data_IF_102559945094
#
_entry.id   IF_102559945094
#
_cell.length_a   1.000
_cell.length_b   1.000
_cell.length_c   1.000
_cell.angle_alpha   90.00
_cell.angle_beta   90.00
_cell.angle_gamma   90.00
#
_symmetry.space_group_name_H-M   'P 1'
#
loop_
_entity.id
_entity.type
_entity.pdbx_description
1 polymer ?
#
# COMPACT_ATOMS: atom_id res chain seq x y z
N UNK A 1 28.88 -0.89 2.99
CA UNK A 1 27.17 -1.80 2.58
C UNK A 1 26.56 -0.66 1.50
N UNK A 2 26.50 -0.92 0.84
CA UNK A 2 25.44 -0.32 -0.44
C UNK A 2 24.20 0.09 0.09
N UNK A 3 23.61 1.31 0.35
CA UNK A 3 22.45 2.24 0.33
C UNK A 3 21.51 1.88 -0.75
N UNK A 4 20.47 1.17 -0.77
CA UNK A 4 19.59 0.85 -1.62
C UNK A 4 18.28 1.59 -1.87
N UNK A 5 18.49 2.75 -2.77
CA UNK A 5 17.37 3.41 -2.98
C UNK A 5 16.30 2.91 -4.27
N UNK A 6 15.35 2.45 -3.57
CA UNK A 6 14.05 2.07 -4.59
C UNK A 6 13.39 3.57 -5.58
N UNK A 7 13.36 3.65 -6.59
CA UNK A 7 12.84 4.62 -7.07
C UNK A 7 11.45 3.92 -7.61
N UNK A 8 10.31 4.60 -7.75
CA UNK A 8 8.97 4.68 -8.14
C UNK A 8 8.16 5.65 -9.25
N UNK A 9 7.63 4.97 -9.95
CA UNK A 9 7.28 5.93 -11.29
C UNK A 9 5.86 5.53 -12.02
N UNK A 10 5.09 6.37 -13.06
CA UNK A 10 4.06 5.58 -13.28
C UNK A 10 3.63 6.42 -14.40
N UNK A 11 3.69 6.07 -15.90
CA UNK A 11 3.60 6.96 -17.17
C UNK A 11 4.66 7.39 -17.60
N UNK A 12 4.41 7.39 -18.92
CA UNK A 12 6.11 8.02 -19.72
C UNK A 12 6.90 8.91 -18.94
N UNK A 13 6.55 10.24 -18.76
CA UNK A 13 6.49 11.11 -18.24
C UNK A 13 7.50 11.11 -17.20
N UNK A 14 6.50 10.24 -16.21
CA UNK A 14 7.73 10.29 -14.93
C UNK A 14 8.76 8.82 -14.69
N UNK A 15 8.25 8.00 -15.72
CA UNK A 15 9.66 7.07 -15.76
C UNK A 15 10.93 7.91 -16.35
N UNK A 16 10.77 8.76 -17.51
CA UNK A 16 11.47 9.51 -18.29
C UNK A 16 12.34 10.45 -16.63
N UNK A 17 11.69 11.14 -16.27
CA UNK A 17 11.91 11.75 -15.22
C UNK A 17 12.78 10.65 -13.56
N UNK A 18 11.82 9.88 -13.44
CA UNK A 18 12.40 8.90 -12.54
C UNK A 18 14.20 8.50 -13.00
N UNK A 19 14.53 7.95 -13.90
CA UNK A 19 15.57 7.94 -14.84
C UNK A 19 16.72 8.59 -15.02
N UNK A 20 16.18 9.68 -14.91
CA UNK A 20 17.28 10.66 -15.08
C UNK A 20 18.33 10.79 -13.58
N UNK A 21 16.96 10.89 -12.15
CA UNK A 21 17.56 10.81 -11.00
C UNK A 21 17.98 9.02 -10.62
N UNK A 22 17.52 8.50 -11.65
CA UNK A 22 18.54 7.15 -11.23
C UNK A 22 20.14 7.13 -11.54
N UNK A 23 19.79 7.84 -12.90
CA UNK A 23 21.44 8.09 -13.65
C UNK A 23 22.22 9.10 -12.46
N UNK A 24 21.52 10.20 -12.07
CA UNK A 24 22.34 11.01 -11.89
C UNK A 24 22.93 11.11 -10.28
N UNK A 25 22.12 9.87 -9.62
CA UNK A 25 22.66 9.51 -8.07
C UNK A 25 23.83 9.09 -7.67
N UNK A 26 24.03 8.11 -8.19
CA UNK A 26 25.56 7.52 -8.12
C UNK A 26 26.41 8.68 -8.40
N UNK A 27 26.64 9.69 -9.37
CA UNK A 27 27.07 10.57 -9.26
C UNK A 27 27.97 11.34 -8.53
N UNK A 28 26.90 11.47 -7.62
CA UNK A 28 26.79 12.29 -6.27
C UNK A 28 26.97 11.55 -4.95
N UNK A 29 26.55 10.47 -4.82
CA UNK A 29 26.55 9.34 -3.71
C UNK A 29 27.08 7.60 -4.18
N UNK A 30 28.29 7.64 -4.36
CA UNK A 30 28.97 6.69 -5.14
C UNK A 30 28.68 5.35 -3.99
N UNK A 31 27.76 5.83 -2.98
CA UNK A 31 27.24 4.05 -2.45
C UNK A 31 25.91 3.66 -2.76
N UNK A 32 25.50 4.61 -3.55
CA UNK A 32 23.91 4.57 -3.53
C UNK A 32 23.59 3.34 -4.82
N UNK A 33 23.01 2.45 -4.79
CA UNK A 33 22.37 1.56 -5.63
C UNK A 33 21.22 1.38 -5.72
N UNK A 34 20.91 2.28 -6.70
CA UNK A 34 19.50 3.02 -7.34
C UNK A 34 18.58 2.10 -7.80
N UNK A 35 17.43 1.63 -7.46
CA UNK A 35 16.87 0.55 -8.11
C UNK A 35 15.42 0.93 -8.61
N UNK A 36 15.25 0.52 -9.73
CA UNK A 36 14.30 0.56 -10.93
C UNK A 36 13.04 0.59 -11.24
N UNK A 37 11.84 -0.12 -11.35
CA UNK A 37 11.00 -1.06 -12.10
C UNK A 37 10.14 -0.18 -13.02
N UNK A 38 10.25 -0.93 -13.60
CA UNK A 38 9.73 -2.70 -14.06
C UNK A 38 10.58 -3.23 -14.86
N UNK A 39 12.09 -2.77 -15.45
CA UNK A 39 12.93 -3.37 -15.95
C UNK A 39 13.89 -4.53 -15.01
N UNK A 40 13.74 -4.09 -14.47
CA UNK A 40 14.63 -5.29 -12.88
C UNK A 40 13.57 -6.20 -12.87
N UNK A 41 12.45 -5.98 -12.75
CA UNK A 41 11.55 -7.33 -11.89
C UNK A 41 11.57 -8.32 -13.23
N UNK A 42 12.14 -9.71 -13.13
CA UNK A 42 11.68 -10.92 -13.83
C UNK A 42 10.50 -11.24 -13.87
N UNK A 43 10.26 -11.48 -15.80
CA UNK A 43 8.76 -11.49 -16.26
C UNK A 43 8.43 -12.53 -15.65
N UNK A 44 7.20 -12.59 -15.05
CA UNK A 44 6.47 -14.06 -14.48
C UNK A 44 6.57 -13.43 -12.91
N UNK A 45 6.72 -12.57 -12.21
CA UNK A 45 6.64 -12.22 -10.86
C UNK A 45 5.02 -11.40 -10.58
N UNK A 46 4.69 -11.80 -10.00
CA UNK A 46 3.57 -11.23 -9.25
C UNK A 46 3.71 -9.54 -8.87
N UNK A 47 3.64 -8.47 -9.86
CA UNK A 47 3.99 -7.22 -10.09
C UNK A 47 4.16 -6.89 -8.06
N UNK A 48 2.78 -6.85 -7.62
CA UNK A 48 2.56 -5.93 -6.59
C UNK A 48 3.48 -6.54 -5.51
N UNK A 49 3.23 -7.58 -5.47
CA UNK A 49 4.33 -8.47 -4.29
C UNK A 49 5.60 -8.38 -4.59
N UNK A 50 6.28 -8.39 -5.76
CA UNK A 50 7.87 -7.56 -5.96
C UNK A 50 8.18 -5.80 -5.64
N UNK A 51 7.08 -5.34 -5.73
CA UNK A 51 7.56 -3.98 -5.51
C UNK A 51 7.10 -3.59 -3.54
N UNK A 52 5.96 -4.34 -3.03
CA UNK A 52 6.09 -3.95 -1.84
C UNK A 52 7.76 -5.10 -1.03
N UNK A 53 7.66 -5.76 -1.70
CA UNK A 53 9.07 -6.60 -1.05
C UNK A 53 10.49 -5.68 -1.36
N UNK A 54 10.49 -5.23 -2.74
CA UNK A 54 11.55 -4.49 -2.89
C UNK A 54 11.60 -3.04 -1.83
N UNK A 55 10.47 -2.29 -1.48
CA UNK A 55 10.41 -1.33 -0.71
C UNK A 55 11.09 -1.86 0.69
N UNK A 56 9.85 -3.08 1.06
CA UNK A 56 11.06 -3.60 2.44
C UNK A 56 12.42 -3.43 2.47
N UNK A 57 12.94 -4.28 1.42
CA UNK A 57 14.38 -4.04 1.58
C UNK A 57 15.05 -2.89 1.24
N UNK A 58 14.58 -1.92 1.23
CA UNK A 58 15.52 -0.47 0.06
C UNK A 58 15.53 0.10 1.97
N UNK A 59 16.12 0.73 1.91
CA UNK A 59 16.69 1.49 2.71
C UNK A 59 15.97 3.16 2.49
N UNK A 60 15.67 3.92 1.32
CA UNK A 60 14.63 4.87 1.00
C UNK A 60 13.64 4.22 -0.67
N UNK A 61 12.72 4.87 -0.22
CA UNK A 61 12.11 4.86 -1.70
C UNK A 61 11.60 6.03 -2.04
N UNK A 62 11.98 6.36 -3.34
CA UNK A 62 11.83 7.91 -3.95
C UNK A 62 10.28 7.56 -4.65
N UNK A 63 8.89 8.13 -4.34
CA UNK A 63 8.00 8.08 -5.29
C UNK A 63 8.01 9.25 -6.31
N UNK A 64 8.17 9.38 -7.57
CA UNK A 64 7.70 10.14 -8.77
C UNK A 64 6.81 10.53 -9.31
N UNK A 65 6.10 11.78 -8.54
CA UNK A 65 5.21 12.53 -9.08
C UNK A 65 5.14 13.26 -9.98
N UNK A 66 3.96 13.45 -10.94
CA UNK A 66 3.62 14.51 -11.79
C UNK A 66 2.03 14.90 -11.89
N UNK A 67 1.49 15.60 -12.67
CA UNK A 67 0.08 16.17 -12.57
C UNK A 67 -0.46 14.49 -13.27
N UNK A 68 -0.47 14.34 -14.41
CA UNK A 68 -0.51 12.77 -15.12
C UNK A 68 -0.69 11.22 -14.32
N UNK A 69 0.28 11.19 -12.84
CA UNK A 69 -0.37 10.18 -12.28
C UNK A 69 -0.74 10.14 -10.92
N UNK A 70 -0.93 11.46 -10.42
CA UNK A 70 -1.76 11.64 -9.09
C UNK A 70 -2.88 10.98 -8.89
N UNK A 71 -3.69 10.70 -9.75
CA UNK A 71 -4.85 9.80 -9.78
C UNK A 71 -4.41 8.84 -10.32
N UNK A 72 -3.51 7.99 -10.36
CA UNK A 72 -3.14 6.47 -11.16
C UNK A 72 -3.26 6.05 -9.73
N UNK A 73 -4.50 4.70 -10.33
CA UNK A 73 -4.99 4.17 -8.99
C UNK A 73 -4.04 3.24 -7.62
N UNK A 74 -3.03 2.50 -8.66
CA UNK A 74 -1.72 1.58 -8.34
C UNK A 74 -0.87 2.19 -7.55
N UNK A 75 -0.47 3.95 -7.41
CA UNK A 75 0.28 4.82 -7.00
C UNK A 75 -0.39 5.14 -5.27
N UNK A 76 -1.60 5.00 -5.38
CA UNK A 76 -2.45 5.51 -4.21
C UNK A 76 -2.72 4.00 -3.29
N UNK A 77 -2.68 2.85 -4.00
CA UNK A 77 -2.44 1.70 -3.82
C UNK A 77 -0.83 1.48 -2.96
N UNK A 78 -0.22 1.40 -3.30
CA UNK A 78 1.02 1.08 -2.80
C UNK A 78 1.48 2.07 -1.98
N UNK A 79 1.06 3.62 -1.86
CA UNK A 79 1.25 4.42 -0.94
C UNK A 79 0.59 4.14 0.12
N UNK A 80 -1.05 3.31 0.45
CA UNK A 80 -1.27 2.64 1.45
C UNK A 80 -1.07 1.49 1.75
N UNK A 81 -0.09 0.85 0.93
CA UNK A 81 0.26 -0.42 1.41
C UNK A 81 2.04 -0.28 2.33
N UNK A 82 2.58 0.73 1.67
CA UNK A 82 3.72 0.98 2.22
C UNK A 82 3.17 1.82 3.43
N UNK A 83 2.24 2.70 4.13
CA UNK A 83 2.30 3.54 5.09
C UNK A 83 1.33 2.48 6.39
N UNK A 84 1.30 0.79 5.60
CA UNK A 84 1.39 0.54 6.95
C UNK A 84 2.35 -0.91 7.15
N UNK A 85 3.75 -1.03 6.37
CA UNK A 85 4.66 -1.94 6.98
C UNK A 85 5.96 -1.13 7.22
N UNK A 86 6.01 0.13 6.77
CA UNK A 86 7.47 1.14 6.89
C UNK A 86 7.78 1.75 8.62
N UNK A 87 7.84 0.85 9.83
CA UNK A 87 8.54 1.21 10.89
C UNK A 87 10.07 1.58 10.46
N UNK A 88 10.34 1.22 9.25
CA UNK A 88 12.12 1.06 9.05
C UNK A 88 12.59 2.40 7.61
N UNK A 89 11.55 2.23 6.83
CA UNK A 89 11.60 2.37 5.76
C UNK A 89 11.50 4.00 5.71
N UNK A 90 12.31 4.94 4.73
CA UNK A 90 12.09 6.34 4.82
C UNK A 90 11.40 6.31 3.11
N UNK A 91 9.84 7.02 3.17
CA UNK A 91 9.63 7.43 1.83
C UNK A 91 9.29 8.31 1.40
N UNK A 92 9.65 8.99 0.40
CA UNK A 92 9.46 10.48 0.22
C UNK A 92 9.09 10.55 -1.56
N UNK A 93 8.01 11.50 -1.35
CA UNK A 93 7.08 11.92 -2.78
C UNK A 93 8.54 13.04 -3.49
N UNK A 94 8.89 12.61 -4.31
CA UNK A 94 9.46 13.59 -5.61
C UNK A 94 8.57 14.82 -6.25
N UNK A 95 8.17 15.57 -6.74
CA UNK A 95 7.54 15.85 -7.24
C UNK A 95 8.11 17.14 -8.26
N UNK A 96 7.42 16.79 -9.14
CA UNK A 96 7.83 18.08 -10.66
C UNK A 96 6.67 17.83 -11.40
N UNK A 97 6.81 19.83 -10.99
CA UNK A 97 5.77 20.70 -11.58
C UNK A 97 4.32 20.48 -11.21
N UNK A 98 4.19 20.14 -9.66
CA UNK A 98 3.35 19.79 -8.71
C UNK A 98 3.83 21.01 -7.39
N UNK A 99 2.28 20.82 -6.74
CA UNK A 99 2.87 21.27 -5.01
C UNK A 99 2.30 20.20 -4.45
N UNK A 100 2.30 20.33 -2.96
CA UNK A 100 1.71 19.28 -2.08
C UNK A 100 1.02 19.29 -1.95
N UNK A 101 0.01 20.63 -1.92
CA UNK A 101 -1.29 21.01 -1.92
C UNK A 101 -2.32 19.95 -3.13
N UNK A 102 -1.71 19.80 -4.49
CA UNK A 102 -2.22 18.72 -5.23
C UNK A 102 -1.93 17.34 -4.97
N UNK A 103 -1.62 16.82 -3.60
CA UNK A 103 -1.68 15.57 -3.52
C UNK A 103 -3.06 15.27 -2.68
N UNK A 104 -3.27 14.10 -2.90
CA UNK A 104 -4.53 13.82 -2.02
C UNK A 104 -4.43 12.12 -1.53
N UNK A 105 -5.68 11.76 -0.67
CA UNK A 105 -5.61 9.95 -0.06
C UNK A 105 -3.98 9.89 0.79
N UNK A 106 -3.47 8.72 0.45
CA UNK A 106 -2.26 8.62 1.01
C UNK A 106 -1.04 9.09 0.59
N UNK A 107 -1.25 9.58 -0.07
CA UNK A 107 -0.03 10.21 -0.57
C UNK A 107 0.65 11.74 0.36
N UNK A 108 -0.86 12.16 0.91
CA UNK A 108 -0.02 13.16 1.93
C UNK A 108 0.46 12.60 3.31
N UNK A 109 0.24 11.84 3.47
CA UNK A 109 1.23 10.91 5.07
C UNK A 109 2.62 10.70 4.28
N UNK A 110 3.04 11.13 3.43
CA UNK A 110 4.73 10.81 3.15
C UNK A 110 5.48 12.37 3.01
N UNK A 111 6.66 12.32 3.45
CA UNK A 111 7.40 13.72 3.20
C UNK A 111 8.07 14.09 1.80
N UNK A 112 7.47 14.87 1.55
CA UNK A 112 7.24 15.81 0.45
C UNK A 112 8.77 16.75 0.04
N UNK A 113 8.95 15.96 -1.45
CA UNK A 113 9.75 16.88 -1.54
C UNK A 113 10.19 17.87 -3.18
N UNK A 114 9.77 18.80 -3.20
CA UNK A 114 9.69 19.69 -4.47
C UNK A 114 11.08 19.16 -5.41
N UNK A 115 11.29 18.77 -6.94
CA UNK A 115 11.89 19.02 -7.69
C UNK A 115 12.57 20.84 -7.72
N UNK A 116 13.01 21.15 -6.86
CA UNK A 116 13.75 22.50 -6.67
C UNK A 116 15.26 22.31 -5.90
N UNK A 117 15.84 22.96 -6.23
CA UNK A 117 17.73 23.20 -5.99
C UNK A 117 18.07 23.13 -4.76
N UNK A 118 17.29 23.50 -3.71
CA UNK A 118 17.17 23.80 -1.82
C UNK A 118 16.27 22.27 -0.97
N UNK A 119 15.31 21.91 -2.08
CA UNK A 119 14.54 21.13 -1.59
C UNK A 119 15.42 19.78 -1.85
N UNK A 120 15.69 19.44 -3.12
CA UNK A 120 16.09 18.36 -3.37
C UNK A 120 17.47 17.94 -3.10
N UNK A 121 18.14 19.20 -2.63
CA UNK A 121 19.26 18.91 -1.50
C UNK A 121 18.84 18.46 -0.07
N UNK A 122 17.96 18.56 0.36
CA UNK A 122 17.68 17.76 1.24
C UNK A 122 17.31 16.28 1.51
N UNK A 123 16.85 15.98 0.14
CA UNK A 123 16.52 14.76 0.09
C UNK A 123 17.70 13.90 0.03
N UNK A 124 19.10 14.55 -0.72
CA UNK A 124 19.57 14.02 -1.06
C UNK A 124 21.02 14.00 0.26
N UNK A 125 20.71 14.78 0.55
CA UNK A 125 21.41 14.64 2.48
C UNK A 125 20.93 13.72 3.52
N UNK A 126 19.20 13.24 2.92
CA UNK A 126 18.90 12.64 3.51
C UNK A 126 19.37 10.86 3.13
N UNK A 127 19.58 10.94 1.88
CA UNK A 127 20.11 9.60 1.26
C UNK A 127 21.41 9.58 2.02
N UNK A 128 22.19 10.71 1.85
CA UNK A 128 23.44 10.33 2.16
C UNK A 128 23.84 10.10 3.66
N UNK A 129 22.70 10.62 4.63
CA UNK A 129 22.80 9.84 6.40
C UNK A 129 22.39 8.77 6.45
N UNK A 130 21.91 7.60 5.18
CA UNK A 130 21.77 6.51 5.58
C UNK A 130 23.30 5.74 5.28
N UNK A 131 24.31 6.31 4.41
CA UNK A 131 25.56 5.93 4.14
C UNK A 131 26.69 5.01 5.07
N UNK A 132 26.19 5.28 6.44
CA UNK A 132 27.00 5.07 7.77
C UNK A 132 28.23 5.55 7.36
N UNK A 133 29.55 4.40 7.21
CA UNK A 133 30.73 5.02 7.24
C UNK A 133 30.86 5.28 5.84
N UNK A 134 30.10 5.24 5.01
CA UNK A 134 30.43 5.68 3.53
C UNK A 134 29.80 7.24 2.98
N UNK A 135 29.43 7.66 4.13
CA UNK A 135 28.21 9.08 4.23
C UNK A 135 29.70 10.05 3.87
N UNK A 136 29.31 11.17 2.82
CA UNK A 136 29.31 12.14 2.52
C UNK A 136 30.03 12.76 3.89
N UNK A 137 31.04 14.00 4.25
CA UNK A 137 31.12 14.94 5.35
C UNK A 137 29.85 16.51 4.35
N UNK A 138 29.55 16.88 5.15
CA UNK A 138 28.39 17.92 4.74
C UNK A 138 29.00 18.67 3.46
N UNK A 139 30.00 19.16 3.55
CA UNK A 139 31.06 20.44 2.80
C UNK A 139 31.51 19.46 1.42
N UNK A 140 31.81 18.06 1.54
CA UNK A 140 31.88 17.66 0.39
C UNK A 140 30.85 17.28 -0.78
N UNK A 141 29.89 17.07 0.19
CA UNK A 141 28.18 16.67 -0.42
C UNK A 141 27.75 17.84 -1.06
N UNK A 142 28.48 18.95 -0.69
CA UNK A 142 27.64 20.34 -1.24
C UNK A 142 28.03 20.72 -2.57
N UNK A 143 29.66 20.56 -2.24
CA UNK A 143 30.72 20.78 -3.48
C UNK A 143 30.34 19.79 -4.71
N UNK A 144 30.49 18.47 -4.46
CA UNK A 144 29.64 17.24 -5.18
C UNK A 144 27.67 18.20 -6.10
N UNK A 145 27.45 18.24 -4.95
CA UNK A 145 26.05 18.33 -5.58
C UNK A 145 26.24 19.63 -6.04
N UNK A 146 26.37 20.93 -5.69
CA UNK A 146 26.78 22.03 -6.80
C UNK A 146 26.92 21.57 -8.20
N UNK A 147 28.03 20.81 -8.11
CA UNK A 147 28.88 20.04 -9.23
C UNK A 147 28.14 19.78 -10.07
N UNK A 148 27.46 18.95 -9.73
CA UNK A 148 26.01 17.74 -10.67
C UNK A 148 25.01 18.44 -10.43
N UNK A 149 24.05 19.38 -10.21
CA UNK A 149 22.76 19.89 -9.96
C UNK A 149 22.51 20.24 -11.39
N UNK A 150 23.11 21.16 -11.67
CA UNK A 150 22.59 21.68 -13.35
C UNK A 150 22.60 20.76 -14.00
N UNK A 151 23.17 19.64 -14.57
CA UNK A 151 23.10 18.91 -15.21
C UNK A 151 22.13 18.37 -14.96
N UNK A 152 21.33 17.74 -13.95
CA UNK A 152 20.16 17.30 -13.74
C UNK A 152 19.03 18.25 -13.96
N UNK A 153 19.15 19.42 -13.40
CA UNK A 153 18.07 20.24 -14.03
C UNK A 153 17.77 20.74 -15.60
N UNK A 154 18.91 20.71 -15.96
CA UNK A 154 18.87 21.01 -17.52
C UNK A 154 18.20 19.67 -18.41
N UNK A 155 18.66 18.81 -18.19
CA UNK A 155 17.81 17.14 -18.16
C UNK A 155 16.15 16.95 -17.85
N UNK A 156 16.08 17.22 -16.16
CA UNK A 156 14.78 17.41 -16.27
C UNK A 156 14.06 18.77 -17.24
N UNK A 157 14.13 19.91 -17.23
CA UNK A 157 13.84 20.87 -17.75
C UNK A 157 13.21 20.04 -19.33
N UNK A 158 14.31 19.71 -19.90
CA UNK A 158 14.51 19.45 -21.48
C UNK A 158 13.06 18.62 -21.09
N UNK A 159 12.94 17.31 -20.75
CA UNK A 159 12.40 16.24 -21.02
C UNK A 159 10.68 16.63 -20.40
N UNK A 160 10.44 17.76 -19.25
CA UNK A 160 9.06 18.49 -18.68
C UNK A 160 8.77 19.76 -19.77
N UNK A 161 9.74 19.79 -20.52
CA UNK A 161 9.30 21.08 -22.18
C UNK A 161 9.01 20.27 -23.38
N UNK A 162 9.53 19.08 -23.45
CA UNK A 162 9.79 17.83 -24.50
C UNK A 162 8.11 17.19 -24.65
N UNK A 163 7.58 17.08 -22.78
CA UNK A 163 6.30 16.52 -22.74
C UNK A 163 5.03 17.15 -23.35
N UNK A 164 5.30 18.65 -22.69
CA UNK A 164 3.97 19.83 -23.17
C UNK A 164 3.78 20.03 -24.07
N UNK A 165 4.83 20.27 -25.33
CA UNK A 165 5.20 20.27 -26.85
C UNK A 165 4.14 18.62 -27.70
N UNK A 166 4.34 17.62 -26.88
CA UNK A 166 3.86 16.32 -27.24
C UNK A 166 2.23 16.53 -26.83
N UNK A 167 1.90 17.09 -25.79
CA UNK A 167 0.49 16.74 -25.26
C UNK A 167 -0.22 17.92 -26.12
N UNK A 168 0.09 19.37 -27.15
CA UNK A 168 -0.42 19.53 -27.59
C UNK A 168 -0.84 18.90 -29.30
N UNK A 169 -0.24 18.09 -29.30
CA UNK A 169 -0.45 17.00 -30.79
C UNK A 169 -0.65 15.72 -30.48
N UNK A 170 -0.74 14.81 -29.50
CA UNK A 170 -1.30 14.25 -28.90
C UNK A 170 -2.72 14.06 -28.41
N UNK A 171 -4.15 13.37 -28.91
CA UNK A 171 -4.95 12.81 -28.42
C UNK A 171 -4.71 11.56 -28.18
N UNK A 172 -4.80 11.68 -26.81
CA UNK A 172 -4.72 10.27 -25.98
C UNK A 172 -5.20 8.87 -26.95
N UNK A 173 -4.45 8.17 -27.74
CA UNK A 173 -4.36 7.14 -28.37
C UNK A 173 -5.68 6.12 -27.36
N UNK A 174 -6.51 5.42 -28.46
CA UNK A 174 -7.26 4.60 -27.74
C UNK A 174 -6.84 3.72 -27.05
N UNK A 175 -5.84 3.23 -27.88
CA UNK A 175 -4.77 2.10 -27.18
C UNK A 175 -4.70 1.98 -25.84
N UNK A 176 -4.21 3.69 -25.51
CA UNK A 176 -3.68 3.77 -24.28
C UNK A 176 -5.07 3.75 -22.96
N UNK A 177 -6.15 3.99 -23.31
CA UNK A 177 -7.35 4.09 -22.96
C UNK A 177 -7.69 2.19 -22.51
N UNK A 178 -7.50 1.75 -23.70
CA UNK A 178 -8.02 0.28 -23.87
C UNK A 178 -6.67 -0.25 -22.79
N UNK A 179 -5.43 -0.20 -22.68
CA UNK A 179 -4.52 -0.49 -21.68
C UNK A 179 -5.00 -0.46 -20.21
N UNK A 180 -5.25 0.72 -20.27
CA UNK A 180 -5.63 1.45 -19.04
C UNK A 180 -6.99 0.63 -18.38
N UNK A 181 -8.02 0.46 -19.40
CA UNK A 181 -9.07 -0.44 -19.11
C UNK A 181 -8.96 -2.04 -18.65
N UNK A 182 -8.31 -2.82 -19.17
CA UNK A 182 -7.47 -4.20 -19.06
C UNK A 182 -6.59 -4.46 -17.97
N UNK A 183 -6.08 -3.38 -17.40
CA UNK A 183 -5.56 -2.96 -16.33
C UNK A 183 -6.16 -2.87 -15.61
N UNK A 184 -7.40 -2.13 -15.28
CA UNK A 184 -8.15 -2.05 -13.97
C UNK A 184 -9.10 -3.10 -14.06
N UNK A 185 -9.28 -4.06 -15.14
CA UNK A 185 -10.37 -5.09 -15.22
C UNK A 185 -9.58 -6.37 -14.43
N UNK A 186 -8.53 -6.68 -15.01
CA UNK A 186 -7.23 -7.01 -13.93
C UNK A 186 -7.14 -7.04 -12.99
N UNK A 187 -7.27 -5.86 -12.34
CA UNK A 187 -6.95 -5.23 -10.50
C UNK A 187 -8.12 -5.75 -10.48
N UNK A 188 -9.50 -5.51 -10.86
CA UNK A 188 -10.89 -6.19 -10.40
C UNK A 188 -10.90 -7.47 -10.19
N UNK A 189 -10.51 -8.16 -11.28
CA UNK A 189 -10.08 -9.71 -11.06
C UNK A 189 -9.37 -10.45 -9.98
N UNK A 190 -8.72 -9.68 -10.01
CA UNK A 190 -7.47 -10.17 -8.74
C UNK A 190 -7.93 -9.86 -7.18
N UNK A 191 -8.87 -8.74 -7.01
CA UNK A 191 -9.61 -8.52 -5.98
C UNK A 191 -10.50 -9.34 -5.58
N UNK A 192 -11.06 -10.38 -6.53
CA UNK A 192 -12.42 -11.06 -6.59
C UNK A 192 -11.32 -12.32 -6.24
N UNK A 193 -10.12 -12.95 -7.02
CA UNK A 193 -9.67 -14.00 -6.30
C UNK A 193 -8.94 -14.34 -5.30
N UNK A 194 -8.38 -13.46 -4.69
CA UNK A 194 -7.93 -13.27 -3.29
C UNK A 194 -9.19 -13.51 -1.68
N UNK A 195 -10.15 -13.12 -2.32
CA UNK A 195 -10.79 -13.28 -1.38
C UNK A 195 -11.39 -15.13 -1.73
N UNK A 196 -11.22 -16.00 -0.40
CA UNK A 196 -12.11 -16.99 -0.02
C UNK A 196 -13.56 -16.56 -0.28
N UNK A 197 -13.93 -16.64 -1.46
CA UNK A 197 -15.49 -16.53 -1.66
C UNK A 197 -16.08 -17.85 -1.48
N UNK A 198 -16.18 -18.03 0.08
CA UNK A 198 -16.94 -18.91 0.69
C UNK A 198 -18.51 -18.86 0.22
N UNK A 199 -19.20 -19.65 -0.21
CA UNK A 199 -20.38 -19.72 -0.25
C UNK A 199 -21.33 -19.68 0.80
N UNK A 200 -22.59 -19.01 0.48
CA UNK A 200 -23.28 -18.24 1.85
C UNK A 200 -23.95 -19.36 2.65
N UNK A 201 -24.49 -20.68 1.65
CA UNK A 201 -24.76 -21.46 2.51
C UNK A 201 -23.55 -22.66 3.26
N UNK A 202 -22.53 -22.83 2.76
CA UNK A 202 -21.48 -23.38 3.22
C UNK A 202 -21.24 -22.36 4.84
N UNK A 203 -21.24 -21.31 4.75
CA UNK A 203 -20.91 -20.22 6.17
C UNK A 203 -21.82 -20.37 6.90
N UNK A 204 -23.38 -20.64 6.34
CA UNK A 204 -24.83 -20.86 7.27
C UNK A 204 -24.67 -22.68 8.04
N UNK A 205 -23.86 -23.62 7.39
CA UNK A 205 -23.77 -24.77 7.67
C UNK A 205 -22.79 -24.66 8.81
N UNK A 206 -21.49 -23.78 8.44
CA UNK A 206 -20.36 -24.00 9.65
C UNK A 206 -21.29 -22.88 11.03
N UNK A 207 -22.14 -21.93 10.59
CA UNK A 207 -22.89 -21.37 11.87
C UNK A 207 -23.76 -22.25 12.50
N UNK A 208 -24.69 -22.90 11.66
CA UNK A 208 -25.24 -23.37 12.73
C UNK A 208 -24.81 -24.90 13.59
N UNK A 209 -23.75 -25.67 12.64
CA UNK A 209 -22.97 -26.50 13.01
C UNK A 209 -22.37 -26.02 14.56
N UNK A 210 -22.14 -24.75 14.57
CA UNK A 210 -21.16 -24.62 15.59
C UNK A 210 -22.38 -24.08 17.05
N UNK A 211 -23.50 -23.73 16.66
CA UNK A 211 -24.59 -23.36 17.76
C UNK A 211 -24.92 -24.91 18.16
N UNK A 212 -25.26 -25.49 17.44
CA UNK A 212 -25.35 -27.09 17.99
C UNK A 212 -24.21 -28.30 18.75
N UNK A 213 -23.55 -28.04 18.59
CA UNK A 213 -21.99 -28.36 18.92
C UNK A 213 -22.14 -27.02 20.44
N UNK A 214 -22.54 -25.88 20.40
CA UNK A 214 -22.79 -25.01 21.77
C UNK A 214 -23.67 -25.62 22.52
N UNK A 215 -24.82 -26.07 22.11
CA UNK A 215 -25.80 -26.90 22.78
C UNK A 215 -25.83 -28.01 23.83
N UNK A 216 -24.94 -29.07 22.70
CA UNK A 216 -24.63 -30.23 23.33
C UNK A 216 -23.57 -30.08 24.50
N UNK A 217 -22.47 -29.09 24.55
CA UNK A 217 -21.69 -29.02 25.47
C UNK A 217 -22.22 -28.31 26.37
N UNK A 218 -23.28 -27.27 26.40
CA UNK A 218 -23.85 -26.93 27.38
C UNK A 218 -24.58 -27.85 28.43
N UNK A 219 -25.32 -29.36 27.59
CA UNK A 219 -26.09 -30.49 27.94
C UNK A 219 -25.00 -31.40 29.12
N UNK A 220 -24.15 -31.84 28.50
CA UNK A 220 -22.75 -32.33 28.93
C UNK A 220 -21.80 -31.89 30.02
N UNK A 221 -21.73 -30.62 29.88
CA UNK A 221 -21.23 -29.89 30.91
C UNK A 221 -19.67 -29.71 30.78
N UNK A 222 -19.14 -30.45 30.01
CA UNK A 222 -17.64 -30.57 29.56
C UNK A 222 -17.16 -28.91 29.72
N UNK A 223 -16.67 -28.53 30.61
CA UNK A 223 -15.71 -26.99 31.01
C UNK A 223 -14.82 -27.13 30.27
N UNK A 224 -14.22 -27.93 29.43
CA UNK A 224 -12.71 -27.95 28.35
C UNK A 224 -13.76 -27.99 26.86
N UNK A 225 -14.96 -28.51 26.48
CA UNK A 225 -15.42 -28.49 25.23
C UNK A 225 -15.80 -26.68 25.13
N UNK A 226 -16.46 -26.42 25.92
CA UNK A 226 -17.05 -25.23 26.37
C UNK A 226 -15.80 -24.34 26.24
N UNK A 227 -14.71 -24.44 26.81
CA UNK A 227 -13.71 -23.01 26.85
C UNK A 227 -13.21 -23.39 25.14
N UNK A 228 -12.94 -24.42 24.80
CA UNK A 228 -12.78 -24.29 23.22
C UNK A 228 -13.91 -24.17 21.94
N UNK A 229 -15.17 -24.30 22.41
CA UNK A 229 -16.17 -23.71 20.89
C UNK A 229 -15.74 -22.05 21.55
N UNK A 230 -16.18 -21.19 22.88
CA UNK A 230 -15.91 -20.22 23.29
C UNK A 230 -14.70 -19.14 22.18
N UNK A 231 -13.70 -20.19 22.24
CA UNK A 231 -12.19 -19.54 21.24
C UNK A 231 -12.47 -19.67 19.54
N UNK A 232 -13.71 -20.44 19.08
CA UNK A 232 -14.41 -20.45 17.86
C UNK A 232 -15.10 -19.14 17.92
N UNK A 233 -15.78 -18.63 18.80
CA UNK A 233 -16.77 -17.80 18.17
C UNK A 233 -16.77 -16.03 17.78
N UNK A 234 -15.52 -16.08 18.12
CA UNK A 234 -14.58 -15.00 17.18
C UNK A 234 -14.18 -14.60 16.38
N UNK A 235 -13.39 -15.91 15.37
CA UNK A 235 -13.20 -16.28 14.21
C UNK A 235 -13.98 -16.08 13.45
N UNK A 236 -15.34 -17.05 14.06
CA UNK A 236 -16.26 -17.33 12.88
C UNK A 236 -17.54 -16.08 12.87
N UNK A 237 -17.53 -15.56 14.16
CA UNK A 237 -18.43 -13.70 14.17
C UNK A 237 -17.02 -13.10 12.72
N UNK A 238 -15.94 -12.58 12.59
CA UNK A 238 -15.47 -12.59 11.98
C UNK A 238 -14.85 -12.72 10.29
N UNK A 239 -15.72 -14.02 10.35
CA UNK A 239 -15.58 -14.68 9.05
C UNK A 239 -17.06 -14.32 8.44
N UNK A 240 -18.56 -14.10 8.91
CA UNK A 240 -19.37 -13.37 9.10
C UNK A 240 -19.65 -12.34 8.76
N UNK A 241 -18.91 -11.32 9.44
CA UNK A 241 -19.06 -9.99 9.26
C UNK A 241 -18.39 -9.68 7.87
N UNK A 242 -17.16 -10.35 7.63
CA UNK A 242 -16.33 -9.74 6.60
C UNK A 242 -17.00 -10.89 4.91
N UNK A 243 -17.94 -11.68 5.36
CA UNK A 243 -18.55 -11.95 4.07
C UNK A 243 -19.22 -11.09 3.00
N UNK A 244 -19.32 -11.34 1.98
CA UNK A 244 -19.82 -10.82 1.08
C UNK A 244 -21.59 -10.62 0.77
N UNK A 245 -21.71 -11.33 1.98
CA UNK A 245 -23.47 -11.42 2.36
C UNK A 245 -23.74 -11.33 3.65
N UNK A 246 -24.05 -9.69 3.96
CA UNK A 246 -24.93 -9.15 4.68
C UNK A 246 -25.96 -9.68 5.17
N UNK A 247 -26.52 -11.11 4.74
CA UNK A 247 -27.56 -11.76 4.93
C UNK A 247 -27.64 -12.87 5.99
N UNK A 248 -26.03 -12.92 5.99
CA UNK A 248 -25.35 -14.27 6.47
C UNK A 248 -24.96 -13.90 7.79
N UNK A 249 -24.70 -12.25 7.86
CA UNK A 249 -24.11 -12.20 9.11
C UNK A 249 -25.70 -11.86 10.23
N UNK A 250 -26.49 -10.95 9.56
CA UNK A 250 -27.65 -10.71 10.28
C UNK A 250 -28.39 -12.02 10.92
N UNK A 251 -28.25 -12.93 10.20
CA UNK A 251 -29.19 -14.42 10.42
C UNK A 251 -28.24 -15.10 11.21
N UNK A 252 -26.67 -14.94 11.34
CA UNK A 252 -26.26 -15.83 12.16
C UNK A 252 -26.36 -14.78 13.78
N UNK A 253 -26.32 -13.45 13.79
CA UNK A 253 -26.68 -12.60 14.59
C UNK A 253 -27.51 -12.88 15.54
N UNK A 254 -29.07 -12.87 14.77
CA UNK A 254 -30.29 -13.16 15.14
C UNK A 254 -30.35 -14.86 15.84
N UNK A 255 -29.82 -15.84 15.26
CA UNK A 255 -29.39 -17.30 15.68
C UNK A 255 -28.96 -16.74 17.02
N UNK A 256 -27.65 -16.67 16.88
CA UNK A 256 -26.86 -16.17 18.33
C UNK A 256 -27.69 -15.43 19.77
N UNK A 257 -28.67 -14.78 19.21
CA UNK A 257 -29.20 -14.22 20.45
C UNK A 257 -30.62 -14.63 20.96
N UNK A 258 -31.09 -15.36 20.26
CA UNK A 258 -32.19 -16.26 20.33
C UNK A 258 -31.52 -17.28 21.59
N UNK A 259 -30.31 -18.04 21.56
CA UNK A 259 -29.58 -18.74 22.09
C UNK A 259 -29.34 -18.06 23.18
N UNK A 260 -29.17 -16.97 23.47
CA UNK A 260 -28.74 -16.31 24.77
C UNK A 260 -30.21 -16.07 25.75
N UNK A 261 -31.09 -16.01 25.09
CA UNK A 261 -32.26 -15.75 26.05
C UNK A 261 -32.88 -17.48 26.44
N UNK A 262 -32.58 -18.42 25.74
CA UNK A 262 -32.88 -19.62 25.85
C UNK A 262 -32.53 -20.08 27.20
N UNK A 263 -30.78 -19.61 27.59
CA UNK A 263 -29.47 -20.09 28.50
C UNK A 263 -30.32 -19.16 29.86
N UNK A 264 -30.45 -17.93 29.75
CA UNK A 264 -31.26 -16.97 30.98
C UNK A 264 -32.48 -17.15 31.57
N UNK A 265 -32.87 -18.03 32.30
CA UNK A 265 -34.90 -17.35 32.54
C UNK A 265 -34.80 -16.33 33.50
N UNK A 266 -35.72 -15.56 32.86
CA UNK A 266 -35.71 -14.50 34.05
C UNK A 266 -35.58 -14.68 35.19
N UNK A 267 -34.71 -14.44 35.78
CA UNK A 267 -34.93 -14.31 37.60
C UNK A 267 -36.20 -13.84 38.22
N UNK A 268 -36.93 -14.72 38.33
CA UNK A 268 -38.37 -13.84 39.30
C UNK A 268 -37.66 -13.24 40.32
N UNK A 269 -38.11 -12.03 40.07
CA UNK A 269 -38.01 -10.97 41.36
C UNK A 269 -39.20 -11.55 42.51
N UNK A 270 -38.50 -12.04 43.84
CA UNK A 270 -39.36 -12.25 44.97
C UNK A 270 -39.29 -11.61 45.70
N UNK A 271 -40.15 -10.33 45.41
CA UNK A 271 -40.27 -9.35 46.06
C UNK A 271 -40.71 -9.87 47.27
N UNK A 272 -39.64 -9.35 48.22
CA UNK A 272 -40.12 -9.85 49.77
C UNK A 272 -41.50 -8.54 50.74
N UNK A 273 -42.20 -9.19 50.60
CA UNK A 273 -43.66 -8.67 51.36
C UNK A 273 -43.74 -8.78 52.64
N UNK A 274 -42.26 -8.38 54.00
CA UNK A 274 -42.77 -8.02 55.23
C UNK A 274 -42.53 -7.04 55.98
#
# INVERSE_FOLDING_TARGET
>A
VATKVFISWSGDLSNKLADAVRQWLPGVLQFVKPYFTPSDIEKGTKWASGIAGELESSDIGIICLTKENLTKPWILFESGALSKNLENSRVCTLLFGIDSTDLKGPLTTFQTTRFEKSDFKKLVKTINNTGGDNKLEDNVLEQVFEMWWEKLENQISEILRNHQDSEETEHRSERDILEEILELSRLGARRRSSRLEMPPDVLMDLAESAMELQHVVEREGSKRAYMALRRMQKPLEYLMRRSDYPEVYERYRMMRNEMRHRVMPEEVDSGDES
#
